data_IF_612409924959
#
_entry.id   IF_612409924959
#
_cell.length_a   1.000
_cell.length_b   1.000
_cell.length_c   1.000
_cell.angle_alpha   90.00
_cell.angle_beta   90.00
_cell.angle_gamma   90.00
#
_symmetry.space_group_name_H-M   'P 1'
#
loop_
_entity.id
_entity.type
_entity.pdbx_description
1 polymer ?
#
# COMPACT_ATOMS: atom_id res chain seq x y z
N UNK A 1 -23.06 3.66 18.24
CA UNK A 1 -21.77 4.00 18.86
C UNK A 1 -20.83 2.63 18.52
N UNK A 2 -20.76 3.00 17.19
CA UNK A 2 -19.50 1.57 16.93
C UNK A 2 -18.70 2.68 15.83
N UNK A 3 -18.48 3.78 15.73
CA UNK A 3 -17.47 4.02 15.80
C UNK A 3 -15.76 3.40 16.27
N UNK A 4 -15.87 2.44 15.94
CA UNK A 4 -14.65 1.30 17.21
C UNK A 4 -13.21 1.60 15.98
N UNK A 5 -12.61 2.00 16.35
CA UNK A 5 -11.18 1.69 15.05
C UNK A 5 -10.99 0.25 15.22
N UNK A 6 -11.49 -0.79 15.98
CA UNK A 6 -11.63 -1.77 16.08
C UNK A 6 -12.39 -2.48 14.79
N UNK A 7 -13.35 -1.93 14.39
CA UNK A 7 -13.93 -2.34 13.27
C UNK A 7 -13.35 -1.76 11.65
N UNK A 8 -12.74 -0.86 11.58
CA UNK A 8 -11.89 -0.45 10.88
C UNK A 8 -10.44 -1.01 10.64
N UNK A 9 -10.11 -1.82 12.12
CA UNK A 9 -9.11 -2.17 11.70
C UNK A 9 -9.27 -3.43 11.32
N UNK A 10 -9.87 -4.46 11.67
CA UNK A 10 -10.59 -5.49 10.96
C UNK A 10 -10.97 -5.83 9.43
N UNK A 11 -11.57 -4.69 9.36
CA UNK A 11 -11.86 -4.45 7.54
C UNK A 11 -10.84 -4.57 6.59
N UNK A 12 -9.80 -3.08 7.21
CA UNK A 12 -8.37 -3.41 7.10
C UNK A 12 -7.57 -4.76 6.98
N UNK A 13 -7.48 -5.27 7.76
CA UNK A 13 -6.98 -6.75 8.07
C UNK A 13 -7.47 -7.62 6.59
N UNK A 14 -8.83 -7.88 6.67
CA UNK A 14 -9.27 -8.71 5.41
C UNK A 14 -9.05 -8.50 4.09
N UNK A 15 -8.78 -6.84 3.89
CA UNK A 15 -8.48 -6.38 3.06
C UNK A 15 -6.96 -6.63 2.70
N UNK A 16 -5.90 -6.52 3.39
CA UNK A 16 -4.62 -6.73 3.57
C UNK A 16 -4.49 -8.45 3.24
N UNK A 17 -5.25 -9.46 3.99
CA UNK A 17 -5.06 -10.32 3.63
C UNK A 17 -5.22 -10.71 2.13
N UNK A 18 -6.94 -10.11 1.68
CA UNK A 18 -6.36 -10.42 0.01
C UNK A 18 -5.61 -10.26 -0.93
N UNK A 19 -5.28 -9.04 -0.72
CA UNK A 19 -3.87 -8.16 -1.28
C UNK A 19 -3.10 -8.98 -1.47
N UNK A 20 -2.67 -9.85 -0.10
CA UNK A 20 -1.57 -10.44 0.09
C UNK A 20 -1.71 -11.85 -1.10
N UNK A 21 -3.07 -13.03 -0.99
CA UNK A 21 -3.13 -13.56 -1.96
C UNK A 21 -3.16 -13.51 -3.51
N UNK A 22 -4.03 -11.94 -3.55
CA UNK A 22 -4.43 -11.35 -5.30
C UNK A 22 -2.90 -11.52 -5.79
N UNK A 23 -1.56 -10.52 -4.95
CA UNK A 23 -0.53 -10.46 -5.01
C UNK A 23 0.45 -11.68 -5.45
N UNK A 24 0.19 -12.55 -4.49
CA UNK A 24 0.84 -14.21 -4.98
C UNK A 24 0.49 -15.32 -6.00
N UNK A 25 -0.65 -14.69 -6.30
CA UNK A 25 -1.38 -15.39 -7.86
C UNK A 25 -0.98 -14.57 -8.97
N UNK A 26 -0.87 -13.11 -8.98
CA UNK A 26 -1.05 -12.36 -9.46
C UNK A 26 0.58 -12.04 -10.13
N UNK A 27 1.73 -12.56 -9.39
CA UNK A 27 2.61 -12.79 -9.43
C UNK A 27 3.77 -13.98 -10.62
N UNK A 28 2.66 -14.92 -10.51
CA UNK A 28 2.91 -16.20 -10.80
C UNK A 28 2.73 -16.16 -12.53
N UNK A 29 4.03 -16.64 -13.19
CA UNK A 29 4.13 -16.60 -14.57
C UNK A 29 4.70 -14.82 -15.14
N UNK A 30 4.72 -13.82 -14.52
CA UNK A 30 5.31 -12.78 -14.44
C UNK A 30 5.86 -12.03 -14.01
N UNK A 31 6.82 -11.20 -14.32
CA UNK A 31 8.15 -10.23 -13.84
C UNK A 31 7.25 -9.51 -12.61
N UNK A 32 7.75 -9.78 -11.22
CA UNK A 32 7.43 -8.86 -9.68
C UNK A 32 7.25 -7.51 -10.45
N UNK A 33 8.12 -6.46 -10.74
CA UNK A 33 8.07 -5.62 -11.04
C UNK A 33 7.34 -5.16 -11.80
N UNK A 34 6.66 -5.62 -13.16
CA UNK A 34 5.32 -5.19 -13.67
C UNK A 34 3.94 -5.49 -13.14
N UNK A 35 3.80 -6.65 -12.67
CA UNK A 35 2.31 -7.06 -11.46
C UNK A 35 2.92 -5.50 -10.92
N UNK A 36 3.91 -4.78 -10.08
CA UNK A 36 3.85 -4.08 -9.11
C UNK A 36 3.27 -2.46 -9.91
N UNK A 37 3.63 -2.47 -11.12
CA UNK A 37 3.46 -1.42 -12.09
C UNK A 37 1.96 -1.35 -12.57
N UNK A 38 1.38 -2.57 -12.71
CA UNK A 38 0.11 -3.10 -12.98
C UNK A 38 -0.86 -2.20 -11.93
N UNK A 39 -0.67 -2.76 -10.59
CA UNK A 39 -1.36 -2.66 -9.55
C UNK A 39 -1.14 -1.09 -9.23
N UNK A 40 0.19 -0.52 -9.65
CA UNK A 40 0.25 0.87 -9.58
C UNK A 40 -0.91 1.69 -10.28
N UNK A 41 -0.94 1.38 -11.76
CA UNK A 41 -2.27 2.09 -12.38
C UNK A 41 -3.87 1.53 -11.88
N UNK A 42 -3.70 0.77 -11.11
CA UNK A 42 -5.14 0.20 -10.67
C UNK A 42 -5.72 1.11 -9.58
N UNK A 43 -4.32 1.42 -8.37
CA UNK A 43 -4.27 2.24 -7.12
C UNK A 43 -4.29 3.98 -7.65
N UNK A 44 -3.87 4.19 -9.05
CA UNK A 44 -4.22 5.64 -9.58
C UNK A 44 -5.41 5.81 -9.67
N UNK A 45 -6.14 4.63 -10.48
CA UNK A 45 -7.06 4.92 -10.99
C UNK A 45 -7.98 4.80 -10.04
N UNK A 46 -8.08 4.10 -8.80
CA UNK A 46 -9.21 4.00 -7.82
C UNK A 46 -9.28 5.06 -6.90
N UNK A 47 -7.99 5.98 -6.59
CA UNK A 47 -7.89 7.24 -6.13
C UNK A 47 -8.31 8.35 -6.57
N UNK A 48 -7.96 8.31 -8.47
CA UNK A 48 -8.80 9.49 -8.93
C UNK A 48 -10.14 9.86 -9.37
N UNK A 49 -10.89 8.21 -9.14
CA UNK A 49 -12.03 7.97 -9.12
C UNK A 49 -12.74 9.00 -7.90
N UNK A 50 -12.05 7.81 -6.74
CA UNK A 50 -12.33 8.71 -5.09
C UNK A 50 -12.28 9.52 -4.97
N UNK A 51 -11.37 10.67 -5.32
CA UNK A 51 -11.16 12.33 -5.56
C UNK A 51 -12.01 13.22 -6.58
N UNK A 52 -12.56 12.28 -7.66
CA UNK A 52 -13.45 12.54 -8.29
C UNK A 52 -14.84 12.79 -7.71
N UNK A 53 -15.51 11.53 -7.27
CA UNK A 53 -16.59 10.95 -6.56
C UNK A 53 -16.77 11.90 -5.31
N UNK A 54 -15.73 12.56 -4.66
CA UNK A 54 -15.77 13.06 -3.27
C UNK A 54 -15.46 14.65 -3.58
N UNK A 55 -15.26 14.88 -4.64
CA UNK A 55 -14.95 16.28 -4.60
C UNK A 55 -13.40 16.55 -4.14
N UNK A 56 -12.49 16.11 -3.97
CA UNK A 56 -11.59 16.80 -2.80
C UNK A 56 -10.05 16.96 -3.59
N UNK A 57 -10.37 17.40 -4.82
CA UNK A 57 -9.09 17.73 -5.59
C UNK A 57 -8.32 18.99 -4.67
N UNK A 58 -7.08 18.62 -4.44
CA UNK A 58 -6.63 19.88 -3.92
C UNK A 58 -5.79 20.71 -4.80
N UNK A 59 -5.68 22.12 -4.90
CA UNK A 59 -5.06 22.64 -5.43
C UNK A 59 -3.05 22.54 -5.27
N UNK A 60 -2.23 21.96 -6.36
CA UNK A 60 -1.54 22.21 -5.98
C UNK A 60 -0.79 23.28 -5.10
N UNK A 61 -0.68 24.40 -5.52
CA UNK A 61 -0.03 25.28 -4.92
C UNK A 61 -0.78 25.59 -3.47
N UNK A 62 -1.72 24.95 -2.81
CA UNK A 62 -2.14 25.29 -1.22
C UNK A 62 -1.08 24.03 -0.77
N UNK A 63 -0.35 23.25 -1.20
CA UNK A 63 0.66 22.33 -0.64
C UNK A 63 1.97 23.00 -0.70
N UNK A 64 2.20 22.91 0.74
CA UNK A 64 3.88 23.86 1.23
C UNK A 64 5.05 22.96 0.32
N UNK A 65 6.48 23.47 -0.45
CA UNK A 65 7.20 22.86 -1.04
C UNK A 65 7.81 21.76 0.04
N UNK A 66 7.85 21.73 1.58
CA UNK A 66 7.92 20.82 2.62
C UNK A 66 7.31 19.89 2.19
N UNK A 67 6.08 19.66 2.69
CA UNK A 67 5.15 18.84 2.23
C UNK A 67 5.42 17.92 0.91
N UNK A 68 5.40 18.41 -0.27
CA UNK A 68 5.69 17.94 -1.78
C UNK A 68 7.12 17.21 -1.20
N UNK A 69 7.68 17.62 -0.72
CA UNK A 69 9.31 16.97 -0.61
C UNK A 69 9.01 15.61 0.51
N UNK A 70 8.15 15.51 1.31
CA UNK A 70 7.78 14.68 1.97
C UNK A 70 6.98 13.82 1.79
N UNK A 71 6.20 14.14 0.88
CA UNK A 71 5.37 13.03 -0.09
C UNK A 71 5.71 12.50 -1.18
N UNK A 72 6.85 12.91 -1.57
CA UNK A 72 7.84 12.33 -2.79
C UNK A 72 8.54 11.50 -2.35
N UNK A 73 8.97 11.77 -1.14
CA UNK A 73 10.07 10.19 -0.21
C UNK A 73 9.28 9.50 -0.10
N UNK A 74 8.39 9.72 0.58
CA UNK A 74 7.27 8.86 1.29
C UNK A 74 7.02 7.80 0.22
N UNK A 75 6.45 8.25 -1.17
CA UNK A 75 5.83 8.02 -2.42
C UNK A 75 7.22 6.99 -2.67
N UNK A 76 8.61 7.31 -2.92
CA UNK A 76 9.73 6.58 -3.32
C UNK A 76 10.23 5.31 -1.73
N UNK A 77 9.56 6.30 -0.87
CA UNK A 77 9.92 4.52 0.16
C UNK A 77 8.99 3.58 -0.19
N UNK A 78 7.45 4.08 -0.39
CA UNK A 78 6.34 2.97 -0.65
C UNK A 78 6.77 1.75 -1.71
N UNK A 79 7.27 3.02 -2.52
CA UNK A 79 7.51 2.50 -3.71
C UNK A 79 8.72 1.25 -4.01
N UNK A 80 9.66 1.61 -3.14
CA UNK A 80 10.95 0.55 -2.72
C UNK A 80 10.35 -0.38 -2.19
N UNK A 81 9.50 -0.36 -0.77
CA UNK A 81 9.13 -1.63 -0.02
C UNK A 81 8.32 -2.25 -1.18
N UNK A 82 7.49 -2.05 -2.00
CA UNK A 82 6.70 -2.81 -3.05
C UNK A 82 7.46 -3.88 -4.06
N UNK A 83 9.01 -2.89 -4.38
CA UNK A 83 9.66 -4.20 -5.14
C UNK A 83 10.51 -4.99 -3.99
N UNK A 84 11.04 -4.83 -3.16
CA UNK A 84 11.00 -5.44 -2.06
C UNK A 84 10.17 -6.62 -1.55
N UNK A 85 9.17 -6.50 -1.14
CA UNK A 85 7.91 -7.11 -0.57
C UNK A 85 7.19 -8.10 -1.99
N UNK A 86 7.29 -7.98 -2.79
CA UNK A 86 6.70 -8.25 -4.14
C UNK A 86 7.79 -9.50 -4.75
N UNK A 87 9.18 -8.99 -4.56
CA UNK A 87 10.25 -10.25 -4.55
C UNK A 87 10.11 -11.09 -3.71
N UNK A 88 10.27 -10.82 -2.06
CA UNK A 88 9.90 -11.79 -1.40
C UNK A 88 9.11 -12.72 -1.56
N UNK A 89 7.68 -12.15 -1.91
CA UNK A 89 6.59 -13.35 -2.28
C UNK A 89 6.83 -13.86 -3.86
N UNK A 90 7.80 -13.79 -4.68
CA UNK A 90 8.17 -14.36 -5.75
C UNK A 90 8.66 -15.82 -5.63
N UNK A 91 9.58 -15.31 -4.53
CA UNK A 91 10.73 -16.36 -3.92
C UNK A 91 10.29 -17.10 -2.59
N UNK A 92 9.18 -16.81 -1.70
CA UNK A 92 8.68 -17.80 -0.74
C UNK A 92 7.43 -17.36 -0.30
N UNK A 93 6.86 -18.08 0.56
CA UNK A 93 5.10 -18.20 0.67
C UNK A 93 4.65 -17.01 1.50
N UNK A 94 3.99 -16.87 0.62
CA UNK A 94 2.51 -15.61 1.41
C UNK A 94 2.51 -15.64 2.86
N UNK A 95 2.42 -17.09 3.47
CA UNK A 95 2.40 -16.95 4.93
C UNK A 95 3.44 -16.96 5.62
N UNK A 96 4.84 -16.92 5.37
CA UNK A 96 5.96 -16.28 5.67
C UNK A 96 6.39 -15.06 5.48
N UNK A 97 6.00 -14.71 4.17
CA UNK A 97 6.75 -13.55 4.33
C UNK A 97 5.25 -11.83 4.88
N UNK A 98 4.32 -12.66 4.62
CA UNK A 98 3.25 -11.48 5.20
C UNK A 98 3.26 -11.20 6.83
N UNK A 99 3.79 -12.14 7.76
CA UNK A 99 4.34 -11.77 9.05
C UNK A 99 5.17 -10.74 9.50
N UNK A 100 6.06 -11.32 8.85
CA UNK A 100 7.49 -10.45 8.68
C UNK A 100 7.28 -8.75 8.14
N UNK A 101 6.42 -9.05 6.83
CA UNK A 101 6.23 -7.87 6.55
C UNK A 101 4.90 -6.22 7.13
N UNK A 102 4.37 -7.58 7.89
CA UNK A 102 3.88 -6.51 9.30
C UNK A 102 4.69 -6.40 10.80
N UNK A 103 5.79 -6.86 10.88
CA UNK A 103 6.86 -6.00 11.80
C UNK A 103 7.11 -4.78 11.52
N UNK A 104 6.57 -4.08 10.19
CA UNK A 104 7.04 -2.77 10.24
C UNK A 104 5.56 -1.71 11.36
N UNK A 105 4.80 -2.63 11.65
CA UNK A 105 4.05 -2.03 12.72
C UNK A 105 4.63 -2.13 14.05
N UNK A 106 5.51 -2.71 14.26
CA UNK A 106 6.23 -2.98 15.59
C UNK A 106 7.40 -1.69 15.67
N UNK A 107 8.24 -1.41 14.31
CA UNK A 107 9.28 -0.24 14.02
C UNK A 107 7.82 0.97 14.29
N UNK A 108 6.46 1.16 13.84
CA UNK A 108 5.68 2.05 14.27
C UNK A 108 5.20 2.49 15.88
N UNK A 109 4.81 1.27 16.33
CA UNK A 109 4.62 1.48 17.83
C UNK A 109 5.79 1.54 18.33
N UNK A 110 7.26 1.44 17.85
CA UNK A 110 8.53 2.63 18.85
C UNK A 110 8.55 4.27 18.86
N UNK A 111 7.37 4.01 17.63
CA UNK A 111 8.10 5.85 17.40
C UNK A 111 6.32 6.67 18.07
N UNK A 112 5.53 5.77 18.30
CA UNK A 112 4.67 6.09 19.16
C UNK A 112 4.31 6.25 20.58
#
# INVERSE_FOLDING_TARGET
MMASWQFWALMSAVFAALTAIFAKVGIQGINSDFATLVRTFVIIGALCLFLTVTGQWQKPGEISARSWLFLVLSGLATGASWLAYFRALQIGDASRVAPIDKLSVVLVALRV
#
